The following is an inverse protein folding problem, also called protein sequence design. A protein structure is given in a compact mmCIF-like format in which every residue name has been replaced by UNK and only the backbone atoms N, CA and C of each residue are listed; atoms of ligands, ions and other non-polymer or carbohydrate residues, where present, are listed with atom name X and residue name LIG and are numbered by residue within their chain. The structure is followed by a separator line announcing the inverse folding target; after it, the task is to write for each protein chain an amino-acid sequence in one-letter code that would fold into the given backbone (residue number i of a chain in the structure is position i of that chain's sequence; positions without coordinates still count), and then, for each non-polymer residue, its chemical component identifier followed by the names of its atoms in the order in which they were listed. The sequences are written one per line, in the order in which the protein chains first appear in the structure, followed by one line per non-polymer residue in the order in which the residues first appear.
data_IF_929522173756
#
_entry.id   IF_929522173756
#
_cell.length_a   1.000
_cell.length_b   1.000
_cell.length_c   1.000
_cell.angle_alpha   90.00
_cell.angle_beta   90.00
_cell.angle_gamma   90.00
#
_symmetry.space_group_name_H-M   'P 1'
#
loop_
_entity.id
_entity.type
_entity.pdbx_description
1 polymer ?
#
# COMPACT_ATOMS: atom_id res chain seq x y z
N UNK A 1 20.52 24.92 -38.21
CA UNK A 1 20.69 23.74 -38.12
C UNK A 1 21.66 23.22 -38.92
N UNK A 2 23.27 23.18 -38.08
CA UNK A 2 24.46 22.53 -39.11
C UNK A 2 23.50 20.88 -39.64
N UNK A 3 24.01 20.76 -40.76
CA UNK A 3 23.88 19.46 -41.68
C UNK A 3 24.69 18.26 -40.68
N UNK A 4 23.89 17.11 -40.72
CA UNK A 4 24.27 16.22 -40.09
C UNK A 4 25.37 15.65 -40.47
N UNK A 5 26.69 15.40 -39.87
CA UNK A 5 27.83 15.67 -40.15
C UNK A 5 27.98 13.84 -40.10
N UNK A 6 28.15 13.21 -41.30
CA UNK A 6 28.27 11.81 -41.60
C UNK A 6 29.87 11.27 -40.99
N UNK A 7 29.62 10.63 -39.76
CA UNK A 7 30.79 10.20 -39.43
C UNK A 7 30.99 9.19 -39.95
N UNK A 8 31.48 8.90 -41.04
CA UNK A 8 32.25 7.74 -41.84
C UNK A 8 33.16 7.27 -40.84
N UNK A 9 32.83 6.39 -40.39
CA UNK A 9 34.28 5.82 -39.18
C UNK A 9 34.71 4.55 -39.78
N UNK A 10 36.12 3.86 -40.09
CA UNK A 10 36.56 2.90 -40.65
C UNK A 10 36.79 1.93 -39.62
N UNK A 11 35.77 2.34 -38.61
CA UNK A 11 35.73 1.26 -37.66
C UNK A 11 34.62 -0.19 -37.87
N UNK A 12 34.72 -1.57 -37.87
CA UNK A 12 33.99 -2.06 -38.08
C UNK A 12 33.65 -2.95 -36.63
N UNK A 13 32.31 -2.61 -36.24
CA UNK A 13 31.43 -3.28 -35.07
C UNK A 13 32.13 -4.73 -35.26
N UNK A 14 32.13 -5.06 -33.71
CA UNK A 14 31.73 -6.80 -33.35
C UNK A 14 30.65 -6.88 -33.34
N UNK A 15 30.77 -8.23 -34.21
CA UNK A 15 29.15 -8.79 -34.26
C UNK A 15 28.85 -8.94 -32.66
N UNK A 16 27.38 -9.46 -32.82
CA UNK A 16 26.46 -9.23 -31.32
C UNK A 16 27.07 -10.84 -30.57
N UNK A 17 27.70 -11.78 -31.68
CA UNK A 17 27.95 -13.24 -31.27
C UNK A 17 28.99 -13.16 -30.35
N UNK A 18 29.84 -12.23 -30.85
CA UNK A 18 31.40 -11.52 -30.29
C UNK A 18 31.82 -10.62 -28.90
N UNK A 19 30.22 -10.36 -28.49
CA UNK A 19 30.82 -9.62 -27.32
C UNK A 19 30.96 -10.18 -26.15
N UNK A 20 31.98 -9.42 -24.99
CA UNK A 20 32.14 -9.77 -23.81
C UNK A 20 31.12 -8.77 -23.34
N UNK A 21 29.96 -10.24 -22.73
CA UNK A 21 29.27 -9.59 -21.34
C UNK A 21 29.78 -9.62 -20.28
N UNK A 22 31.04 -8.87 -20.10
CA UNK A 22 31.51 -9.12 -19.11
C UNK A 22 31.32 -7.35 -18.37
N UNK A 23 31.66 -7.10 -16.76
CA UNK A 23 31.89 -5.73 -15.79
C UNK A 23 30.73 -5.39 -15.44
N UNK A 24 30.12 -6.24 -13.95
CA UNK A 24 29.29 -5.75 -13.66
C UNK A 24 28.68 -4.70 -13.84
N UNK A 25 29.89 -3.42 -13.20
CA UNK A 25 29.68 -2.25 -12.33
C UNK A 25 29.39 -1.47 -13.76
N UNK A 26 29.63 -1.61 -14.84
CA UNK A 26 29.65 -1.12 -16.38
C UNK A 26 27.78 -0.86 -16.87
N UNK A 27 27.25 -2.08 -16.90
CA UNK A 27 26.26 -2.49 -17.42
C UNK A 27 25.43 -2.08 -16.26
N UNK A 28 25.22 -1.90 -14.77
CA UNK A 28 24.57 -1.94 -13.41
C UNK A 28 24.77 0.05 -14.32
N UNK A 29 25.94 0.73 -14.11
CA UNK A 29 25.61 2.30 -14.38
C UNK A 29 24.95 2.90 -15.74
N UNK A 30 25.20 1.87 -16.72
CA UNK A 30 24.22 1.75 -18.05
C UNK A 30 22.60 2.13 -18.00
N UNK A 31 22.85 1.04 -17.20
CA UNK A 31 21.15 0.65 -17.01
C UNK A 31 20.37 1.51 -15.87
N UNK A 32 20.79 1.68 -14.37
CA UNK A 32 20.92 2.65 -14.11
C UNK A 32 20.15 4.18 -14.36
N UNK A 33 21.55 4.49 -15.24
CA UNK A 33 21.78 5.62 -16.08
C UNK A 33 20.41 5.96 -16.79
N UNK A 34 20.21 4.98 -17.91
CA UNK A 34 18.93 4.86 -18.66
C UNK A 34 17.92 5.17 -18.04
N UNK A 35 18.17 4.73 -17.05
CA UNK A 35 16.49 4.68 -16.23
C UNK A 35 16.25 5.76 -15.70
N UNK A 36 17.16 6.38 -15.11
CA UNK A 36 17.02 7.77 -14.36
C UNK A 36 17.04 8.64 -15.46
N UNK A 37 17.23 8.88 -16.46
CA UNK A 37 17.40 10.02 -17.46
C UNK A 37 15.92 9.33 -18.33
N UNK A 38 15.34 8.15 -18.24
CA UNK A 38 13.64 8.55 -18.66
C UNK A 38 12.94 8.56 -17.78
N UNK A 39 13.29 8.68 -16.46
CA UNK A 39 12.67 9.42 -15.56
C UNK A 39 12.24 11.23 -15.51
N UNK A 40 13.55 11.47 -16.08
CA UNK A 40 13.87 12.76 -15.70
C UNK A 40 12.90 13.79 -17.21
N UNK A 41 13.10 12.79 -18.37
CA UNK A 41 12.34 13.49 -19.42
C UNK A 41 10.60 13.47 -19.79
N UNK A 42 10.59 14.97 -19.30
CA UNK A 42 9.67 15.53 -19.33
C UNK A 42 8.78 15.49 -20.30
N UNK A 43 7.65 15.38 -20.83
CA UNK A 43 6.85 14.69 -22.02
C UNK A 43 6.97 15.77 -23.15
N UNK A 44 7.31 17.12 -23.22
CA UNK A 44 7.57 17.81 -24.41
C UNK A 44 8.70 18.05 -24.68
N UNK A 45 10.05 17.66 -24.51
CA UNK A 45 10.66 18.33 -25.14
C UNK A 45 12.09 17.45 -24.97
N UNK A 46 12.11 16.04 -26.08
CA UNK A 46 13.15 14.96 -26.76
C UNK A 46 14.23 16.02 -27.22
N UNK A 47 14.24 17.26 -27.44
CA UNK A 47 14.81 17.78 -28.78
C UNK A 47 15.89 18.78 -27.88
N UNK A 48 15.67 19.00 -26.43
CA UNK A 48 16.68 19.33 -25.25
C UNK A 48 17.84 18.26 -25.56
N UNK A 49 18.74 18.63 -27.03
CA UNK A 49 19.60 17.42 -26.55
C UNK A 49 20.66 17.17 -25.43
N UNK A 50 20.56 17.86 -24.50
CA UNK A 50 21.33 17.01 -23.10
C UNK A 50 21.10 16.38 -22.12
N UNK A 51 19.79 15.13 -22.59
CA UNK A 51 19.93 14.00 -21.66
C UNK A 51 19.95 12.68 -22.80
N UNK A 52 21.11 13.10 -23.15
CA UNK A 52 22.26 11.56 -23.69
C UNK A 52 22.76 11.13 -22.62
N UNK A 53 22.11 10.04 -22.02
CA UNK A 53 22.97 9.86 -20.52
C UNK A 53 24.31 10.06 -20.76
N UNK A 54 25.08 10.32 -19.55
CA UNK A 54 26.42 10.85 -19.75
C UNK A 54 27.55 10.24 -20.29
N UNK A 55 27.77 10.60 -21.42
CA UNK A 55 28.87 9.87 -22.56
C UNK A 55 29.79 9.46 -21.81
N UNK A 56 30.36 9.08 -20.31
CA UNK A 56 31.48 8.60 -20.42
C UNK A 56 30.77 7.48 -19.49
N UNK A 57 29.18 6.94 -19.33
CA UNK A 57 28.64 6.11 -18.48
C UNK A 57 28.72 5.21 -19.83
N UNK A 58 28.09 5.61 -21.36
CA UNK A 58 27.96 4.75 -22.51
C UNK A 58 28.85 4.74 -22.77
N UNK A 59 30.21 5.37 -22.94
CA UNK A 59 31.26 5.00 -23.67
C UNK A 59 32.09 3.68 -22.50
N UNK A 60 31.62 3.66 -21.42
CA UNK A 60 31.98 2.79 -20.50
C UNK A 60 31.38 1.67 -20.59
N UNK A 61 30.32 1.48 -20.82
CA UNK A 61 29.41 0.17 -20.69
C UNK A 61 29.70 -0.49 -22.16
N UNK A 62 29.91 0.34 -23.75
CA UNK A 62 30.58 -0.18 -24.45
C UNK A 62 32.27 -0.86 -25.03
N UNK A 63 32.92 -0.38 -23.94
CA UNK A 63 34.32 -0.75 -24.05
C UNK A 63 34.59 -2.28 -23.03
N UNK A 64 33.07 -2.05 -22.23
CA UNK A 64 33.05 -3.48 -21.73
C UNK A 64 32.68 -4.86 -22.05
N UNK A 65 31.29 -4.03 -23.25
CA UNK A 65 31.30 -5.23 -24.29
C UNK A 65 32.17 -5.22 -25.71
N UNK A 66 32.97 -4.96 -26.16
CA UNK A 66 33.87 -4.75 -27.28
C UNK A 66 35.00 -5.74 -26.70
N UNK A 67 35.00 -6.95 -27.17
CA UNK A 67 36.06 -8.47 -26.93
C UNK A 67 37.68 -7.61 -26.57
N UNK A 68 38.32 -8.30 -25.80
CA UNK A 68 39.51 -7.60 -25.16
C UNK A 68 40.84 -7.83 -26.24
N UNK A 69 40.38 -8.33 -27.62
CA UNK A 69 41.27 -8.67 -28.61
C UNK A 69 40.90 -7.83 -29.80
N UNK A 70 39.86 -6.98 -29.76
CA UNK A 70 39.57 -6.22 -30.92
C UNK A 70 40.40 -5.26 -31.48
N UNK A 71 40.64 -5.51 -32.13
CA UNK A 71 41.75 -4.38 -33.47
C UNK A 71 41.88 -3.14 -32.81
N UNK A 72 42.57 -2.10 -32.35
CA UNK A 72 42.40 -0.46 -32.00
C UNK A 72 41.53 -0.49 -30.53
N UNK A 73 41.01 -1.57 -29.78
CA UNK A 73 40.90 -1.41 -28.68
C UNK A 73 41.74 -0.54 -27.53
N UNK A 74 42.50 0.64 -27.39
CA UNK A 74 43.16 1.04 -26.87
C UNK A 74 42.68 2.81 -26.42
N UNK A 75 42.52 2.85 -24.94
CA UNK A 75 42.04 4.58 -24.59
C UNK A 75 42.88 5.49 -25.08
N UNK A 76 44.01 4.67 -25.59
CA UNK A 76 45.04 6.37 -26.05
C UNK A 76 44.77 6.41 -27.89
N UNK A 77 44.19 5.53 -28.21
CA UNK A 77 43.85 5.75 -29.44
C UNK A 77 42.58 6.77 -29.06
N UNK A 78 43.24 8.40 -30.28
CA UNK A 78 41.93 9.01 -30.24
C UNK A 78 40.65 8.76 -31.18
N UNK A 79 40.77 7.90 -31.86
CA UNK A 79 39.40 7.48 -32.70
C UNK A 79 38.90 6.36 -31.95
N UNK A 80 38.78 5.67 -30.55
CA UNK A 80 38.35 4.99 -30.43
C UNK A 80 37.00 5.23 -29.53
N UNK A 81 36.84 6.07 -28.56
CA UNK A 81 35.58 6.64 -28.26
C UNK A 81 34.61 7.31 -29.31
N UNK A 82 35.30 7.67 -30.18
CA UNK A 82 34.22 8.21 -30.93
C UNK A 82 33.66 7.15 -32.04
N UNK A 83 34.39 6.21 -32.23
CA UNK A 83 33.88 4.97 -32.96
C UNK A 83 32.85 4.13 -32.21
N UNK A 84 33.26 4.26 -30.62
CA UNK A 84 32.20 3.10 -30.03
C UNK A 84 31.02 4.63 -30.09
N UNK A 85 30.77 5.63 -30.22
CA UNK A 85 29.84 6.24 -29.56
C UNK A 85 28.90 6.22 -31.28
N UNK A 86 29.64 6.62 -32.43
CA UNK A 86 29.57 5.79 -34.17
C UNK A 86 28.29 4.98 -33.83
N UNK A 87 28.80 4.14 -33.05
CA UNK A 87 28.36 2.49 -32.67
C UNK A 87 27.38 2.59 -32.00
N UNK A 88 27.40 3.24 -30.82
CA UNK A 88 26.46 3.11 -30.31
C UNK A 88 25.19 4.15 -30.89
N UNK A 89 25.14 5.10 -31.50
CA UNK A 89 23.68 5.87 -32.16
C UNK A 89 23.48 4.95 -33.55
N UNK A 90 24.32 4.17 -34.17
CA UNK A 90 24.16 3.34 -35.25
C UNK A 90 23.11 2.37 -35.11
N UNK A 91 23.96 1.60 -33.90
CA UNK A 91 23.66 0.30 -33.33
C UNK A 91 22.45 0.16 -32.31
N UNK A 92 22.52 1.13 -31.23
CA UNK A 92 21.88 0.99 -30.07
C UNK A 92 21.17 1.85 -29.68
N UNK A 93 20.83 2.63 -30.40
CA UNK A 93 19.57 4.16 -30.40
C UNK A 93 18.82 3.80 -31.76
N UNK A 94 19.69 2.81 -32.41
CA UNK A 94 18.72 2.67 -33.68
C UNK A 94 16.97 1.65 -33.10
N UNK A 95 15.96 2.30 -33.60
CA UNK A 95 14.97 1.65 -33.42
C UNK A 95 15.07 0.12 -34.39
N UNK A 96 15.78 0.50 -35.61
CA UNK A 96 15.18 -1.03 -36.23
C UNK A 96 16.10 -2.29 -35.91
N UNK A 97 17.07 -2.17 -35.11
CA UNK A 97 17.61 -3.35 -34.25
C UNK A 97 16.98 -3.78 -33.51
N UNK A 98 15.86 -2.82 -32.41
CA UNK A 98 14.80 -3.34 -31.50
C UNK A 98 14.28 -4.50 -31.69
N UNK A 99 13.57 -4.78 -33.12
CA UNK A 99 12.91 -6.08 -33.88
C UNK A 99 14.08 -6.94 -33.74
N UNK A 100 15.18 -7.31 -34.03
CA UNK A 100 16.33 -8.33 -34.71
C UNK A 100 16.69 -9.17 -33.32
N UNK A 101 16.51 -10.31 -33.80
CA UNK A 101 16.71 -11.88 -32.31
C UNK A 101 17.94 -11.12 -31.27
N UNK A 102 19.45 -10.97 -32.24
CA UNK A 102 20.53 -11.18 -31.72
C UNK A 102 20.96 -9.86 -30.82
N UNK A 103 20.21 -8.75 -31.21
CA UNK A 103 19.74 -7.46 -30.56
C UNK A 103 19.44 -7.63 -29.13
N UNK A 104 17.90 -8.23 -29.33
CA UNK A 104 17.08 -8.96 -27.97
C UNK A 104 18.12 -9.64 -27.32
N UNK A 105 18.60 -10.59 -27.51
CA UNK A 105 19.63 -11.20 -26.90
C UNK A 105 20.18 -11.11 -26.08
N UNK A 106 21.57 -10.18 -26.81
CA UNK A 106 22.33 -8.95 -25.89
C UNK A 106 21.91 -8.11 -25.15
N UNK A 107 20.31 -7.38 -25.42
CA UNK A 107 20.06 -6.77 -24.32
C UNK A 107 19.60 -7.41 -23.06
N UNK A 108 18.91 -8.76 -23.32
CA UNK A 108 18.49 -9.24 -21.95
C UNK A 108 19.68 -9.87 -21.48
N UNK A 109 20.77 -10.35 -21.98
CA UNK A 109 21.86 -10.76 -21.07
C UNK A 109 22.43 -9.88 -20.28
N UNK A 110 22.76 -8.72 -21.14
CA UNK A 110 23.13 -7.07 -20.65
C UNK A 110 22.46 -6.67 -19.25
N UNK A 111 20.76 -6.80 -19.34
CA UNK A 111 20.03 -6.73 -18.65
C UNK A 111 20.06 -7.38 -17.08
N UNK A 112 20.03 -8.85 -17.47
CA UNK A 112 20.56 -9.89 -16.30
C UNK A 112 21.46 -10.10 -15.71
N UNK A 113 22.88 -9.38 -16.10
CA UNK A 113 23.78 -9.20 -15.92
C UNK A 113 23.50 -8.16 -15.25
N UNK A 114 23.42 -7.29 -15.24
CA UNK A 114 22.55 -6.18 -14.27
C UNK A 114 21.86 -5.90 -13.00
N UNK A 115 21.15 -6.99 -13.11
CA UNK A 115 19.72 -7.44 -11.90
C UNK A 115 20.84 -8.34 -10.92
N UNK A 116 21.62 -9.42 -12.06
CA UNK A 116 22.12 -10.51 -11.07
C UNK A 116 23.55 -9.18 -9.96
N UNK A 117 23.44 -8.46 -10.44
CA UNK A 117 24.67 -7.34 -9.38
C UNK A 117 24.10 -6.65 -8.54
N UNK A 118 23.25 -7.42 -7.71
CA UNK A 118 22.21 -7.06 -7.28
C UNK A 118 22.15 -5.47 -6.31
N UNK A 119 23.41 -6.00 -5.47
CA UNK A 119 23.60 -4.49 -4.40
C UNK A 119 23.94 -2.94 -5.12
N UNK A 120 24.59 -3.65 -6.30
CA UNK A 120 25.29 -2.13 -6.51
C UNK A 120 23.97 -1.38 -7.96
N UNK A 121 23.13 -2.18 -8.57
CA UNK A 121 22.44 -1.32 -8.66
C UNK A 121 21.09 -0.42 -8.10
N UNK A 122 20.93 -1.24 -6.90
CA UNK A 122 19.87 -0.03 -6.01
C UNK A 122 20.63 1.24 -5.28
N UNK A 123 21.83 0.82 -5.44
CA UNK A 123 22.22 2.44 -4.82
C UNK A 123 22.56 3.52 -5.93
N UNK A 124 22.56 2.79 -7.25
CA UNK A 124 22.83 3.58 -8.31
C UNK A 124 21.78 4.12 -9.30
N UNK A 125 20.39 3.29 -8.85
CA UNK A 125 18.99 3.40 -9.18
C UNK A 125 18.84 5.48 -8.44
N UNK A 126 20.02 5.57 -7.53
CA UNK A 126 19.60 6.71 -6.89
C UNK A 126 18.41 7.40 -6.09
N UNK A 127 17.48 5.70 -5.83
CA UNK A 127 15.86 6.35 -5.70
C UNK A 127 16.34 6.75 -4.28
N UNK A 128 16.89 7.90 -3.59
CA UNK A 128 16.06 8.64 -2.58
C UNK A 128 14.70 8.50 -2.77
N UNK A 129 14.09 7.62 -1.56
CA UNK A 129 12.89 8.12 -0.82
C UNK A 129 12.52 9.79 -1.61
N UNK A 130 11.82 9.99 -2.51
CA UNK A 130 11.48 11.43 -2.06
C UNK A 130 10.31 11.31 -1.24
N UNK A 131 10.83 12.27 -0.06
CA UNK A 131 9.73 11.88 1.01
C UNK A 131 8.22 11.69 0.50
N UNK A 132 7.84 12.41 -0.87
CA UNK A 132 6.48 12.35 -0.64
C UNK A 132 6.45 10.99 -2.24
N UNK A 133 7.20 10.43 -2.61
CA UNK A 133 6.66 9.14 -3.87
C UNK A 133 7.79 8.03 -3.34
N UNK A 134 8.52 7.85 -2.69
CA UNK A 134 9.05 6.30 -2.04
C UNK A 134 9.38 6.72 -0.75
N UNK A 135 9.69 7.80 -0.52
CA UNK A 135 9.72 8.05 1.39
C UNK A 135 8.50 7.85 2.12
N UNK A 136 8.46 7.97 3.37
CA UNK A 136 7.57 8.08 4.67
C UNK A 136 6.33 8.44 4.25
N UNK A 137 6.06 9.62 3.55
CA UNK A 137 5.05 9.96 2.59
C UNK A 137 4.45 9.44 1.93
N UNK A 138 4.82 9.02 0.82
CA UNK A 138 4.14 8.17 -0.12
C UNK A 138 3.43 6.81 0.48
N UNK A 139 4.62 6.24 1.43
CA UNK A 139 3.83 4.84 2.34
C UNK A 139 2.68 5.16 3.35
N UNK A 140 2.63 6.91 3.69
CA UNK A 140 2.37 7.03 4.32
C UNK A 140 1.30 7.73 3.55
N UNK A 141 0.93 8.17 2.11
CA UNK A 141 0.05 8.65 1.39
C UNK A 141 -0.85 7.48 0.73
N UNK A 142 -0.17 6.15 0.77
CA UNK A 142 -0.66 5.05 0.13
C UNK A 142 -1.24 4.34 1.23
N UNK A 143 -0.46 4.45 2.64
CA UNK A 143 -1.68 4.10 4.29
C UNK A 143 -1.91 5.09 4.56
N UNK A 144 -2.11 6.46 4.27
CA UNK A 144 -3.00 7.37 4.28
C UNK A 144 -4.48 7.54 3.35
N UNK A 145 -3.93 7.07 2.15
CA UNK A 145 -5.06 6.18 1.28
C UNK A 145 -5.89 5.57 1.61
N UNK A 146 -5.03 4.79 1.81
CA UNK A 146 -5.38 3.15 2.45
C UNK A 146 -6.29 3.35 3.86
N UNK A 147 -5.49 4.05 4.72
CA UNK A 147 -6.34 4.43 5.89
C UNK A 147 -7.25 5.55 5.93
N UNK A 148 -7.47 6.31 5.32
CA UNK A 148 -8.32 6.82 4.70
C UNK A 148 -9.61 6.24 3.91
N UNK A 149 -9.50 5.50 3.62
CA UNK A 149 -10.21 4.40 2.84
C UNK A 149 -10.60 3.50 3.52
N UNK A 150 -9.47 3.29 4.80
CA UNK A 150 -9.87 2.11 5.96
C UNK A 150 -10.96 2.65 7.04
N UNK A 151 -10.27 4.43 7.17
CA UNK A 151 -11.04 5.24 8.03
C UNK A 151 -12.03 5.56 7.67
N UNK A 152 -12.15 5.75 5.91
CA UNK A 152 -13.94 6.00 5.56
C UNK A 152 -14.68 4.55 5.59
N UNK A 153 -13.98 3.51 5.59
CA UNK A 153 -14.76 2.05 5.37
C UNK A 153 -14.90 1.96 6.90
N UNK A 154 -14.35 1.76 7.93
CA UNK A 154 -14.34 1.87 9.59
C UNK A 154 -15.43 3.21 10.10
N UNK A 155 -15.51 4.67 9.45
CA UNK A 155 -16.47 5.44 9.81
C UNK A 155 -18.07 4.64 8.88
N UNK A 156 -17.96 4.31 7.69
CA UNK A 156 -19.09 3.64 7.43
C UNK A 156 -19.54 2.54 7.94
N UNK A 157 -18.31 1.41 8.25
CA UNK A 157 -19.18 0.70 9.34
C UNK A 157 -19.35 0.91 10.78
N UNK A 158 -18.67 2.10 11.57
CA UNK A 158 -19.09 2.69 12.56
C UNK A 158 -20.31 3.63 12.66
N UNK A 159 -20.90 4.21 11.52
CA UNK A 159 -22.47 4.62 10.99
C UNK A 159 -22.94 3.41 10.59
N UNK A 160 -22.76 2.81 9.90
CA UNK A 160 -23.39 1.57 10.16
C UNK A 160 -23.72 0.30 11.37
N UNK A 161 -22.83 0.63 12.27
CA UNK A 161 -23.07 0.32 13.41
C UNK A 161 -24.13 1.58 14.35
N UNK A 162 -24.16 2.25 14.49
CA UNK A 162 -24.40 3.42 15.19
C UNK A 162 -25.88 3.38 14.92
N UNK A 163 -26.19 3.60 13.34
CA UNK A 163 -27.33 3.44 12.66
C UNK A 163 -28.55 2.12 13.29
N UNK A 164 -27.30 0.97 12.93
CA UNK A 164 -28.01 -0.31 13.34
C UNK A 164 -28.41 -0.17 14.89
N UNK A 165 -27.22 0.46 15.97
CA UNK A 165 -27.79 0.04 17.33
C UNK A 165 -29.05 1.56 17.41
N UNK A 166 -29.01 2.20 16.55
CA UNK A 166 -30.27 3.22 16.85
C UNK A 166 -31.34 2.58 16.32
N UNK A 167 -31.50 1.47 15.25
CA UNK A 167 -32.55 1.19 15.07
C UNK A 167 -32.93 0.39 15.56
N UNK A 168 -32.26 -0.89 16.39
CA UNK A 168 -33.14 -1.52 17.48
C UNK A 168 -33.00 -0.87 19.25
N UNK A 169 -32.51 0.28 18.97
CA UNK A 169 -33.02 1.52 20.32
C UNK A 169 -34.42 1.68 19.83
N UNK A 170 -34.57 2.10 18.54
CA UNK A 170 -35.95 2.40 18.30
C UNK A 170 -36.86 1.45 17.88
N UNK A 171 -36.12 0.15 17.65
CA UNK A 171 -37.25 -0.70 17.67
C UNK A 171 -37.60 -1.49 19.25
N UNK A 172 -36.69 -1.38 20.22
CA UNK A 172 -37.03 -1.71 21.41
C UNK A 172 -37.70 -0.46 21.94
N UNK A 173 -37.88 0.60 21.86
CA UNK A 173 -38.65 1.99 22.12
C UNK A 173 -39.93 1.36 21.87
N UNK A 174 -40.08 0.91 20.33
CA UNK A 174 -41.47 0.99 19.70
C UNK A 174 -42.08 -0.38 20.44
N UNK A 175 -41.46 -1.23 20.78
CA UNK A 175 -42.14 -2.23 21.25
C UNK A 175 -42.19 -1.81 22.93
N UNK A 176 -41.60 -1.00 23.68
CA UNK A 176 -42.10 -0.38 25.26
C UNK A 176 -43.39 -0.03 25.07
N UNK A 177 -43.78 1.63 23.85
CA UNK A 177 -44.34 2.22 23.68
C UNK A 177 -45.58 1.51 22.96
N UNK A 178 -45.32 0.70 22.10
CA UNK A 178 -46.56 -0.84 21.94
C UNK A 178 -46.30 -1.84 21.25
N UNK A 179 -46.74 -2.81 22.42
CA UNK A 179 -46.30 -4.37 22.56
C UNK A 179 -46.87 -4.71 21.79
N UNK A 180 -48.01 -4.63 21.01
CA UNK A 180 -48.89 -5.40 19.88
C UNK A 180 -48.83 -5.51 18.97
N UNK A 181 -47.85 -4.80 18.86
CA UNK A 181 -47.87 -4.71 16.90
C UNK A 181 -46.29 -5.19 16.08
N UNK A 182 -45.40 -5.18 16.97
CA UNK A 182 -44.25 -5.49 16.39
C UNK A 182 -43.76 -6.94 16.31
N UNK A 183 -44.36 -7.78 14.98
CA UNK A 183 -44.09 -8.61 14.86
C UNK A 183 -42.80 -9.84 14.67
N UNK A 184 -42.40 -10.40 15.26
CA UNK A 184 -40.81 -11.26 14.83
C UNK A 184 -40.43 -11.53 13.71
N UNK A 185 -41.34 -11.21 12.21
CA UNK A 185 -41.16 -11.09 10.95
C UNK A 185 -39.98 -9.60 11.04
N UNK A 186 -40.19 -8.63 11.37
CA UNK A 186 -39.98 -7.06 11.05
C UNK A 186 -38.09 -7.56 11.45
N UNK A 187 -37.93 -8.15 12.78
CA UNK A 187 -36.92 -8.17 13.23
C UNK A 187 -35.97 -9.66 12.32
N UNK A 188 -36.18 -10.15 12.01
CA UNK A 188 -35.56 -11.14 11.14
C UNK A 188 -35.65 -10.06 9.45
N UNK A 189 -36.25 -9.66 9.31
CA UNK A 189 -36.33 -9.26 7.75
C UNK A 189 -35.34 -7.74 7.85
N UNK A 190 -35.01 -7.06 8.62
CA UNK A 190 -34.03 -5.80 9.29
C UNK A 190 -32.90 -6.48 9.36
N UNK A 191 -32.54 -7.55 9.82
CA UNK A 191 -31.11 -8.23 10.11
C UNK A 191 -30.76 -9.32 9.11
N UNK A 192 -31.87 -9.42 8.29
CA UNK A 192 -31.19 -10.39 6.80
C UNK A 192 -31.17 -8.76 5.73
N UNK A 193 -31.90 -7.77 5.80
CA UNK A 193 -31.41 -6.36 5.41
C UNK A 193 -29.91 -6.07 5.73
N UNK A 194 -29.96 -5.90 6.63
CA UNK A 194 -28.67 -5.69 6.97
C UNK A 194 -27.10 -5.93 6.63
N UNK A 195 -27.26 -7.52 6.56
CA UNK A 195 -26.21 -8.39 6.95
C UNK A 195 -26.07 -8.47 4.85
N UNK A 196 -27.55 -8.22 4.05
CA UNK A 196 -27.44 -8.49 2.34
C UNK A 196 -26.83 -7.21 2.34
N UNK A 197 -27.17 -5.94 2.24
CA UNK A 197 -26.05 -4.75 2.46
C UNK A 197 -24.65 -4.74 2.54
N UNK A 198 -24.47 -5.15 4.09
CA UNK A 198 -22.89 -5.34 4.03
C UNK A 198 -22.45 -6.19 2.96
N UNK A 199 -22.98 -7.16 2.86
CA UNK A 199 -22.24 -7.93 1.48
C UNK A 199 -22.13 -7.77 0.26
N UNK A 200 -23.16 -6.86 -0.31
CA UNK A 200 -23.54 -6.49 -1.31
C UNK A 200 -22.35 -4.95 -1.36
N UNK A 201 -22.14 -4.70 -0.31
CA UNK A 201 -21.23 -3.28 -0.49
C UNK A 201 -19.79 -3.75 -0.65
N UNK A 202 -19.41 -4.82 0.42
CA UNK A 202 -17.97 -5.42 0.17
C UNK A 202 -17.95 -6.15 -1.49
N UNK A 203 -18.98 -6.76 -2.01
CA UNK A 203 -18.78 -7.25 -3.79
C UNK A 203 -18.94 -5.75 -4.26
N UNK A 204 -19.28 -4.74 -3.94
CA UNK A 204 -19.28 -3.41 -5.17
C UNK A 204 -18.02 -2.81 -4.97
N UNK A 205 -17.27 -3.02 -3.67
CA UNK A 205 -16.01 -2.51 -3.23
C UNK A 205 -14.71 -3.23 -4.39
N UNK A 206 -14.85 -4.52 -4.50
CA UNK A 206 -14.04 -5.74 -5.10
C UNK A 206 -14.29 -5.34 -6.38
N UNK A 207 -15.76 -5.13 -6.79
CA UNK A 207 -16.01 -4.96 -8.53
C UNK A 207 -15.41 -3.44 -9.26
N UNK A 208 -15.71 -2.76 -8.08
CA UNK A 208 -14.96 -1.22 -8.54
C UNK A 208 -13.83 -1.22 -8.84
N UNK A 209 -12.66 -2.08 -7.59
CA UNK A 209 -11.15 -2.14 -7.10
C UNK A 209 -10.64 -2.46 -8.42
N UNK A 210 -11.35 -4.04 -8.76
CA UNK A 210 -10.93 -4.81 -10.08
C UNK A 210 -11.34 -4.21 -11.35
N UNK A 211 -12.51 -3.35 -11.48
CA UNK A 211 -12.81 -3.07 -12.65
C UNK A 211 -11.89 -1.84 -13.46
N UNK A 212 -11.48 -0.73 -12.41
CA UNK A 212 -10.66 0.15 -12.39
C UNK A 212 -9.68 -0.08 -12.28
N UNK A 213 -8.96 -1.29 -11.96
CA UNK A 213 -7.58 -1.82 -12.36
C UNK A 213 -7.83 -1.95 -13.99
N UNK A 214 -8.38 -3.19 -14.73
CA UNK A 214 -8.29 -3.21 -15.75
C UNK A 214 -8.97 -2.30 -16.85
N UNK A 215 -9.69 -1.56 -16.15
CA UNK A 215 -9.68 -0.09 -17.33
C UNK A 215 -8.43 0.86 -17.01
N UNK A 216 -7.70 0.46 -16.25
CA UNK A 216 -6.16 1.50 -16.34
C UNK A 216 -4.96 0.77 -17.20
N UNK A 217 -5.57 -0.85 -17.21
CA UNK A 217 -4.56 -1.54 -18.14
C UNK A 217 -5.36 -2.28 -19.35
N UNK A 218 -5.44 -1.61 -20.59
CA UNK A 218 -5.60 -1.93 -21.83
C UNK A 218 -5.25 -2.90 -22.35
N UNK A 219 -6.15 -3.63 -22.21
CA UNK A 219 -5.93 -5.02 -23.96
C UNK A 219 -5.93 -4.77 -25.30
N UNK A 220 -4.88 -3.92 -25.67
CA UNK A 220 -4.54 -3.72 -27.02
C UNK A 220 -3.74 -2.81 -27.44
N UNK A 221 -2.59 -2.90 -27.99
CA UNK A 221 -1.51 -2.83 -27.92
C UNK A 221 -0.92 -0.97 -28.55
N UNK A 222 -1.92 -0.55 -28.77
CA UNK A 222 -1.16 1.18 -29.35
C UNK A 222 -1.72 2.07 -28.11
N UNK A 223 -2.55 1.76 -26.96
CA UNK A 223 -2.60 2.21 -25.52
C UNK A 223 -1.56 2.51 -24.43
N UNK A 224 -0.84 1.44 -25.11
CA UNK A 224 0.62 0.76 -23.67
C UNK A 224 1.75 1.98 -23.86
N UNK A 225 1.44 2.58 -25.10
CA UNK A 225 2.62 3.87 -24.57
C UNK A 225 2.11 5.10 -24.26
N UNK A 226 0.79 5.46 -24.40
CA UNK A 226 0.14 6.16 -23.31
C UNK A 226 0.22 6.04 -21.70
N UNK A 227 0.04 4.74 -21.79
CA UNK A 227 -0.09 4.78 -20.25
C UNK A 227 1.38 4.29 -19.44
N UNK A 228 2.50 4.09 -20.43
CA UNK A 228 4.05 3.73 -20.09
C UNK A 228 3.93 5.43 -19.88
N UNK A 229 3.65 5.97 -20.71
CA UNK A 229 3.58 7.86 -20.17
C UNK A 229 3.49 7.87 -19.27
N UNK A 230 2.19 8.02 -18.77
CA UNK A 230 1.35 8.73 -17.27
C UNK A 230 1.69 8.00 -16.35
N UNK A 231 2.78 6.74 -16.57
CA UNK A 231 3.55 5.54 -15.19
C UNK A 231 4.74 6.33 -15.52
N UNK A 232 5.55 6.41 -16.57
CA UNK A 232 7.19 7.20 -16.29
C UNK A 232 6.80 8.71 -15.71
N UNK A 233 5.92 9.39 -15.73
CA UNK A 233 5.60 10.30 -15.01
C UNK A 233 5.42 10.10 -13.71
N UNK A 234 4.95 9.28 -12.96
CA UNK A 234 4.91 8.90 -11.41
C UNK A 234 6.41 7.96 -11.11
N UNK A 235 7.27 8.02 -11.98
CA UNK A 235 8.41 6.98 -11.63
C UNK A 235 8.42 5.95 -10.90
N UNK A 236 7.10 5.35 -11.80
CA UNK A 236 7.03 4.07 -11.53
C UNK A 236 7.93 3.09 -12.38
N UNK A 237 8.16 3.13 -13.21
CA UNK A 237 9.47 2.27 -13.85
C UNK A 237 10.88 1.92 -13.34
N UNK A 238 11.26 3.02 -12.51
CA UNK A 238 12.12 2.92 -11.57
C UNK A 238 11.77 2.42 -10.22
N UNK A 239 10.47 3.17 -9.69
CA UNK A 239 9.61 1.81 -8.57
C UNK A 239 9.78 0.59 -8.16
N UNK A 240 9.05 -0.01 -9.79
CA UNK A 240 8.95 -1.26 -10.12
C UNK A 240 9.94 -2.03 -10.60
N UNK A 241 11.51 -1.62 -11.13
CA UNK A 241 12.35 -2.12 -11.11
C UNK A 241 13.21 -2.19 -9.88
N UNK A 242 13.44 -1.25 -8.76
CA UNK A 242 13.61 -1.27 -7.78
C UNK A 242 13.08 -2.52 -6.59
N UNK A 243 11.86 -2.29 -6.75
CA UNK A 243 10.76 -3.18 -6.23
C UNK A 243 10.97 -4.84 -6.49
N UNK A 244 11.34 -4.90 -8.25
CA UNK A 244 11.58 -6.21 -8.16
C UNK A 244 13.06 -6.42 -7.87
N UNK A 245 13.96 -6.26 -8.22
CA UNK A 245 15.21 -6.28 -7.62
C UNK A 245 15.48 -6.09 -6.50
N UNK A 246 15.69 -4.94 -5.57
CA UNK A 246 16.00 -4.56 -4.70
C UNK A 246 15.12 -4.67 -3.28
N UNK A 247 13.93 -5.08 -3.50
CA UNK A 247 12.73 -5.53 -2.86
C UNK A 247 13.35 -6.99 -2.07
N UNK A 248 13.16 -7.22 -0.78
CA UNK A 248 12.97 -8.70 -0.38
C UNK A 248 11.85 -9.22 -0.45
N UNK A 249 11.74 -10.02 -1.91
CA UNK A 249 10.85 -10.99 -1.93
C UNK A 249 9.98 -11.60 -1.16
N UNK A 250 10.89 -12.22 -0.14
CA UNK A 250 10.84 -13.14 1.09
C UNK A 250 10.13 -11.92 2.07
N UNK A 251 10.05 -11.31 2.62
CA UNK A 251 9.20 -10.57 3.44
C UNK A 251 8.30 -9.78 2.73
N UNK A 252 7.93 -9.46 1.88
CA UNK A 252 6.99 -9.11 0.91
C UNK A 252 6.10 -10.20 0.77
N UNK A 253 6.19 -11.25 0.75
CA UNK A 253 5.82 -12.42 0.93
C UNK A 253 5.37 -12.65 2.05
N UNK A 254 6.09 -12.58 3.71
CA UNK A 254 5.54 -12.83 4.50
C UNK A 254 4.59 -11.79 4.97
N UNK A 255 4.73 -10.69 4.46
CA UNK A 255 3.48 -9.86 5.29
C UNK A 255 2.27 -9.56 4.39
N UNK A 256 1.80 -10.36 2.97
CA UNK A 256 1.12 -10.76 2.24
C UNK A 256 0.29 -11.95 2.76
N UNK A 257 1.15 -13.35 3.17
CA UNK A 257 0.81 -13.99 3.86
C UNK A 257 0.15 -13.89 5.16
N UNK A 258 0.56 -12.81 6.29
CA UNK A 258 -0.22 -12.65 7.27
C UNK A 258 -1.25 -12.14 7.17
N UNK A 259 -1.59 -10.99 6.22
CA UNK A 259 -2.70 -10.77 5.71
C UNK A 259 -3.80 -11.58 5.12
N UNK A 260 -3.61 -12.35 4.57
CA UNK A 260 -4.67 -13.59 4.13
C UNK A 260 -4.60 -14.42 4.74
N UNK A 261 -3.98 -14.59 5.83
CA UNK A 261 -4.42 -15.58 7.14
C UNK A 261 -4.96 -14.58 8.33
N UNK A 262 -5.02 -13.55 7.92
CA UNK A 262 -5.71 -12.52 8.95
C UNK A 262 -7.33 -12.60 8.36
N UNK A 263 -7.26 -12.47 6.93
CA UNK A 263 -8.77 -12.53 5.86
C UNK A 263 -9.29 -13.74 6.33
N UNK A 264 -8.43 -15.20 6.65
CA UNK A 264 -8.56 -16.33 6.85
C UNK A 264 -9.03 -16.52 7.87
N UNK A 265 -9.20 -15.95 9.20
CA UNK A 265 -9.01 -16.36 10.50
C UNK A 265 -10.73 -15.40 10.69
N UNK A 266 -11.14 -14.29 10.11
CA UNK A 266 -11.90 -13.72 9.57
C UNK A 266 -13.52 -14.71 8.99
N UNK A 267 -13.16 -15.61 9.00
CA UNK A 267 -13.71 -16.57 7.74
C UNK A 267 -15.43 -16.03 7.80
N UNK A 268 -16.07 -16.62 6.46
CA UNK A 268 -16.99 -16.24 6.46
C UNK A 268 -17.98 -16.82 7.38
N UNK A 269 -19.08 -16.07 7.85
CA UNK A 269 -19.79 -16.74 8.92
C UNK A 269 -21.10 -16.61 7.88
N UNK A 270 -20.76 -17.75 6.61
CA UNK A 270 -22.33 -18.10 5.89
C UNK A 270 -23.05 -19.08 6.71
N UNK A 271 -24.05 -18.56 7.02
CA UNK A 271 -25.43 -19.05 7.85
C UNK A 271 -25.62 -20.53 7.46
N UNK A 272 -25.15 -21.29 8.28
CA UNK A 272 -26.28 -22.82 8.09
C UNK A 272 -27.02 -22.40 9.06
N UNK A 273 -28.42 -22.30 8.28
CA UNK A 273 -29.29 -21.69 8.79
C UNK A 273 -29.66 -23.27 10.47
N UNK A 274 -29.19 -22.69 11.92
CA UNK A 274 -29.76 -23.29 12.88
C UNK A 274 -31.11 -23.42 13.50
N UNK A 275 -31.49 -24.46 13.20
CA UNK A 275 -33.24 -25.10 13.81
C UNK A 275 -33.57 -24.17 14.98
N UNK A 276 -34.64 -23.90 15.24
CA UNK A 276 -35.28 -23.14 16.03
C UNK A 276 -35.39 -23.97 17.97
N UNK A 277 -34.92 -24.99 17.71
CA UNK A 277 -35.28 -25.75 19.43
C UNK A 277 -33.80 -24.88 20.13
N UNK A 278 -33.21 -24.47 19.60
CA UNK A 278 -31.66 -23.83 20.24
C UNK A 278 -32.22 -22.75 21.63
N UNK A 279 -32.78 -22.85 22.08
CA UNK A 279 -33.18 -21.84 23.54
C UNK A 279 -31.93 -21.54 24.50
N UNK A 280 -31.73 -22.87 24.80
CA UNK A 280 -30.33 -23.32 25.86
C UNK A 280 -28.58 -23.17 25.27
N UNK A 281 -28.75 -23.66 24.21
CA UNK A 281 -27.72 -23.05 23.40
C UNK A 281 -27.16 -21.56 23.05
N UNK A 282 -28.23 -20.75 23.09
CA UNK A 282 -27.96 -19.47 23.13
C UNK A 282 -27.47 -18.50 24.09
N UNK A 283 -27.67 -19.29 25.92
CA UNK A 283 -27.39 -18.64 26.43
C UNK A 283 -25.85 -19.06 26.67
N UNK A 284 -25.49 -20.09 26.21
CA UNK A 284 -24.03 -20.94 26.53
C UNK A 284 -22.98 -19.76 25.52
N UNK A 285 -23.60 -19.41 24.22
CA UNK A 285 -23.56 -18.82 23.55
C UNK A 285 -23.28 -16.97 23.64
N UNK A 286 -23.56 -16.73 24.78
CA UNK A 286 -23.39 -15.19 25.14
C UNK A 286 -22.41 -15.69 25.95
N UNK A 287 -22.08 -16.29 26.84
CA UNK A 287 -21.12 -16.34 28.01
C UNK A 287 -19.86 -16.87 26.55
N UNK A 288 -20.09 -17.56 26.09
CA UNK A 288 -18.74 -17.81 24.99
C UNK A 288 -18.11 -16.71 24.24
N UNK A 289 -19.43 -16.12 23.85
CA UNK A 289 -18.91 -14.11 22.63
C UNK A 289 -18.42 -13.50 23.43
N UNK A 290 -18.60 -13.60 24.63
CA UNK A 290 -17.99 -12.67 25.57
C UNK A 290 -16.07 -12.91 25.32
N UNK A 291 -16.32 -14.20 25.55
CA UNK A 291 -14.64 -15.02 25.81
C UNK A 291 -13.89 -15.16 24.57
N UNK A 292 -14.71 -15.66 23.26
CA UNK A 292 -13.97 -15.45 22.04
C UNK A 292 -13.60 -13.82 21.46
N UNK A 293 -14.54 -12.41 21.95
CA UNK A 293 -14.45 -11.09 21.55
C UNK A 293 -13.04 -11.20 22.30
N UNK A 294 -13.09 -11.08 23.76
CA UNK A 294 -11.62 -11.01 24.06
C UNK A 294 -10.54 -11.47 23.67
N UNK A 295 -10.61 -12.73 23.63
CA UNK A 295 -9.76 -13.59 22.52
C UNK A 295 -9.17 -13.03 21.38
N UNK A 296 -10.34 -12.91 20.57
CA UNK A 296 -9.87 -12.34 18.90
C UNK A 296 -9.15 -11.26 19.50
N UNK A 297 -9.57 -10.02 20.31
CA UNK A 297 -9.57 -8.77 21.06
C UNK A 297 -7.69 -9.12 21.37
N UNK A 298 -7.34 -10.00 21.81
CA UNK A 298 -6.21 -10.23 22.44
C UNK A 298 -5.42 -10.70 21.24
N UNK A 299 -5.88 -11.17 20.17
CA UNK A 299 -5.16 -12.25 19.02
C UNK A 299 -4.90 -10.66 17.79
N UNK A 300 -5.56 -9.70 17.89
CA UNK A 300 -5.18 -8.60 17.05
C UNK A 300 -4.26 -7.56 17.68
N UNK A 301 -4.14 -7.39 18.82
CA UNK A 301 -3.26 -7.00 19.57
C UNK A 301 -1.76 -7.10 19.58
N UNK A 302 -1.82 -9.17 19.49
CA UNK A 302 -0.61 -9.40 19.35
C UNK A 302 0.14 -9.28 17.73
N UNK A 303 -0.84 -9.30 16.86
CA UNK A 303 -1.02 -9.67 15.73
C UNK A 303 -0.47 -8.22 14.98
N UNK A 304 -0.81 -7.25 15.83
CA UNK A 304 -0.40 -5.27 15.36
C UNK A 304 0.88 -5.45 15.80
N UNK A 305 1.47 -5.84 17.31
CA UNK A 305 2.84 -5.93 17.32
C UNK A 305 3.64 -6.43 16.51
N UNK A 306 3.52 -7.95 16.34
CA UNK A 306 4.47 -8.58 15.81
C UNK A 306 4.45 -7.77 13.49
N UNK A 307 3.46 -7.37 13.43
CA UNK A 307 3.22 -6.54 12.32
C UNK A 307 4.25 -4.96 12.66
N UNK A 308 4.56 -4.32 13.33
CA UNK A 308 5.69 -3.28 13.90
C UNK A 308 7.30 -4.20 14.14
N UNK A 309 7.22 -4.88 14.50
CA UNK A 309 8.40 -6.02 14.48
C UNK A 309 8.71 -5.72 12.61
N UNK A 310 8.16 -6.40 12.22
CA UNK A 310 8.46 -6.58 10.77
C UNK A 310 8.74 -5.30 9.86
N UNK A 311 7.83 -4.64 10.47
CA UNK A 311 8.10 -3.32 9.47
C UNK A 311 9.15 -2.29 10.48
N UNK A 312 9.98 -2.45 11.52
CA UNK A 312 11.16 -2.36 11.99
C UNK A 312 12.30 -3.19 11.31
N UNK A 313 11.90 -4.09 11.18
CA UNK A 313 13.47 -5.23 10.57
C UNK A 313 13.35 -4.46 9.08
N UNK A 314 12.11 -4.82 8.32
CA UNK A 314 12.10 -4.20 7.02
C UNK A 314 12.87 -3.00 6.67
N UNK A 315 12.65 -2.09 7.60
CA UNK A 315 13.36 -0.64 7.83
C UNK A 315 14.63 -0.86 7.87
N UNK A 316 15.25 -1.63 8.54
CA UNK A 316 16.97 -1.87 9.09
C UNK A 316 17.48 -2.46 7.89
N UNK A 317 16.89 -3.68 7.40
CA UNK A 317 17.16 -3.95 5.69
C UNK A 317 17.83 -2.74 4.37
N UNK A 318 16.02 -2.03 4.65
CA UNK A 318 16.23 -1.08 3.57
C UNK A 318 17.67 -0.04 3.81
N UNK A 319 17.61 0.41 5.37
CA UNK A 319 18.99 1.22 5.55
C UNK A 319 20.48 0.64 5.06
N UNK A 320 20.24 -0.80 5.34
CA UNK A 320 21.64 -1.82 4.82
C UNK A 320 22.07 -1.69 3.51
N UNK A 321 20.41 -1.67 2.68
CA UNK A 321 20.72 -1.92 1.04
C UNK A 321 20.65 -0.48 0.68
N UNK A 322 20.27 1.05 1.07
CA UNK A 322 20.53 2.08 0.34
C UNK A 322 20.94 3.03 0.98
N UNK A 323 22.24 3.01 2.24
CA UNK A 323 22.82 4.06 3.32
C UNK A 323 23.02 5.39 2.59
N UNK A 324 23.03 5.50 1.36
CA UNK A 324 23.21 6.84 0.98
C UNK A 324 21.60 7.56 0.56
N UNK A 325 21.12 6.83 0.99
CA UNK A 325 19.77 7.18 0.72
C UNK A 325 18.95 8.18 2.04
N UNK A 326 19.82 7.75 3.06
CA UNK A 326 18.72 7.89 4.86
C UNK A 326 19.04 9.31 5.00
N UNK A 327 18.63 10.01 4.79
CA UNK A 327 18.50 11.63 5.32
C UNK A 327 17.17 11.36 6.77
N UNK A 328 17.31 10.81 7.59
CA UNK A 328 16.33 10.12 9.25
C UNK A 328 16.81 10.77 9.85
N UNK A 329 17.60 11.89 10.00
CA UNK A 329 18.41 12.44 10.89
C UNK A 329 16.76 13.49 11.03
N UNK A 330 15.99 13.95 10.38
CA UNK A 330 14.85 14.86 10.12
C UNK A 330 13.51 14.60 10.53
N UNK A 331 12.63 14.85 11.13
CA UNK A 331 11.71 14.24 11.80
C UNK A 331 10.63 14.06 10.16
N UNK A 332 10.05 13.29 10.15
CA UNK A 332 9.29 13.50 8.77
C UNK A 332 8.11 13.63 9.09
N UNK A 333 7.49 14.28 8.46
CA UNK A 333 5.79 14.93 8.41
C UNK A 333 4.88 14.35 8.43
N UNK A 334 4.65 12.83 8.19
CA UNK A 334 4.18 11.63 8.81
C UNK A 334 4.02 11.85 10.74
N UNK A 335 5.90 11.82 10.99
CA UNK A 335 5.50 11.66 13.02
C UNK A 335 5.21 12.50 13.29
N UNK A 336 5.37 13.80 12.68
CA UNK A 336 4.78 15.02 13.01
C UNK A 336 3.26 15.21 13.11
N UNK A 337 2.71 14.81 12.51
CA UNK A 337 1.29 14.32 11.85
C UNK A 337 0.70 12.93 13.13
N UNK A 338 1.11 12.20 12.72
CA UNK A 338 1.01 10.98 13.90
C UNK A 338 1.40 11.34 15.17
N UNK A 339 1.79 12.04 16.03
CA UNK A 339 1.85 12.93 17.37
C UNK A 339 0.70 13.96 17.07
N UNK A 340 0.68 15.01 16.44
CA UNK A 340 -0.86 15.50 16.40
C UNK A 340 -1.94 14.71 16.56
N UNK A 341 -1.74 13.90 16.11
CA UNK A 341 -3.46 12.76 15.65
C UNK A 341 -3.39 11.88 17.07
N UNK A 342 -2.26 11.40 18.23
CA UNK A 342 -2.26 11.05 19.48
C UNK A 342 -2.05 11.95 20.28
N UNK A 343 -1.89 12.85 20.27
CA UNK A 343 -2.02 14.04 21.66
C UNK A 343 -3.17 14.24 22.05
N UNK A 344 -4.02 14.46 21.24
CA UNK A 344 -5.59 14.55 22.03
C UNK A 344 -6.33 13.23 22.48
N UNK A 345 -5.82 12.30 22.13
CA UNK A 345 -6.69 10.75 22.55
C UNK A 345 -5.59 10.66 24.03
N UNK A 346 -4.33 10.92 23.98
CA UNK A 346 -4.06 10.56 25.13
C UNK A 346 -3.80 11.28 26.36
N UNK A 347 -3.99 12.85 26.19
CA UNK A 347 -4.82 13.96 26.67
C UNK A 347 -6.40 13.68 27.52
N UNK A 348 -7.05 13.32 26.47
CA UNK A 348 -8.68 12.81 26.95
C UNK A 348 -8.72 11.56 28.00
N UNK A 349 -7.54 11.01 27.78
CA UNK A 349 -7.22 9.43 28.08
C UNK A 349 -6.92 10.05 29.63
N UNK A 350 -5.96 10.60 29.43
CA UNK A 350 -5.43 11.24 31.40
C UNK A 350 -6.58 12.11 31.95
N UNK A 351 -7.09 12.96 31.40
CA UNK A 351 -8.13 13.66 31.62
C UNK A 351 -8.93 12.84 32.77
N UNK A 352 -9.71 11.44 31.80
CA UNK A 352 -10.68 10.84 32.33
C UNK A 352 -10.03 9.80 33.51
N UNK A 353 -8.51 9.55 33.71
CA UNK A 353 -8.33 8.75 34.57
C UNK A 353 -8.22 9.40 36.02
N UNK A 354 -7.89 11.53 35.43
CA UNK A 354 -7.46 11.99 36.98
C UNK A 354 -8.94 12.67 37.26
N UNK A 355 -9.82 12.75 36.66
CA UNK A 355 -11.01 13.50 37.07
C UNK A 355 -11.94 12.52 37.23
N UNK A 356 -12.02 11.30 37.02
CA UNK A 356 -12.82 10.15 37.01
C UNK A 356 -14.37 10.25 36.38
N UNK A 357 -14.50 8.84 36.35
CA UNK A 357 -15.59 8.92 34.80
C UNK A 357 -17.01 10.14 35.34
N UNK A 358 -17.35 10.68 36.42
CA UNK A 358 -18.33 11.19 36.84
C UNK A 358 -18.20 12.34 36.87
N UNK A 359 -17.60 13.14 37.12
CA UNK A 359 -16.94 14.55 36.56
C UNK A 359 -17.09 14.81 35.58
N UNK A 360 -16.58 14.39 34.65
CA UNK A 360 -16.30 14.32 33.04
C UNK A 360 -18.17 14.47 32.51
N UNK A 361 -18.78 13.22 32.93
CA UNK A 361 -20.05 12.49 32.66
C UNK A 361 -21.43 14.16 33.23
N UNK A 362 -21.39 14.59 34.19
CA UNK A 362 -21.54 15.26 34.90
C UNK A 362 -21.62 16.66 33.84
N UNK A 363 -20.55 17.19 33.45
CA UNK A 363 -19.87 18.13 32.62
C UNK A 363 -20.41 18.16 31.05
N UNK A 364 -20.84 17.29 30.47
CA UNK A 364 -21.32 16.74 29.18
C UNK A 364 -23.42 16.57 29.06
N UNK A 365 -23.71 16.34 30.47
CA UNK A 365 -25.07 16.26 30.59
C UNK A 365 -25.57 17.60 30.40
N UNK A 366 -27.08 17.65 29.43
CA UNK A 366 -27.55 19.16 29.51
C UNK A 366 -28.19 20.11 30.83
N UNK A 367 -27.93 20.70 31.10
CA UNK A 367 -28.23 21.43 31.98
C UNK A 367 -29.57 21.31 32.59
N UNK A 368 -29.92 20.49 33.81
CA UNK A 368 -31.04 19.77 34.59
C UNK A 368 -30.77 18.30 34.56
N UNK A 369 -29.52 17.99 34.58
CA UNK A 369 -29.55 16.41 34.40
C UNK A 369 -28.29 16.34 35.42
N UNK A 370 -28.34 14.82 36.33
CA UNK A 370 -26.91 14.47 37.38
C UNK A 370 -27.28 13.50 36.98
N UNK A 371 -26.08 12.99 37.16
CA UNK A 371 -25.12 11.69 37.61
C UNK A 371 -25.43 10.77 38.81
N UNK A 372 -26.26 10.16 39.12
CA UNK A 372 -26.60 9.74 40.72
C UNK A 372 -25.89 8.50 40.56
N UNK A 373 -24.76 7.96 41.12
CA UNK A 373 -24.45 6.86 41.75
C UNK A 373 -26.11 5.93 41.78
N UNK A 374 -26.48 4.98 41.64
CA UNK A 374 -26.80 3.53 42.00
C UNK A 374 -26.34 3.34 43.03
N UNK A 375 -26.83 3.19 44.04
CA UNK A 375 -26.16 2.04 45.34
C UNK A 375 -27.33 1.28 45.08
N UNK A 376 -26.46 0.25 44.98
CA UNK A 376 -26.88 -1.64 45.05
C UNK A 376 -28.39 -1.50 45.71
N UNK A 377 -28.48 -0.74 46.76
CA UNK A 377 -29.61 -1.15 48.13
C UNK A 377 -30.85 -0.11 46.99
N UNK A 378 -30.44 1.11 46.41
CA UNK A 378 -31.67 1.79 45.97
C UNK A 378 -31.76 1.01 44.68
N UNK A 379 -31.45 0.21 44.11
CA UNK A 379 -32.28 -0.61 42.98
C UNK A 379 -33.30 -1.70 43.11
N UNK A 380 -33.77 -1.79 44.12
CA UNK A 380 -34.28 -2.77 44.65
C UNK A 380 -35.69 -2.11 44.65
N UNK A 381 -35.62 -0.90 45.43
CA UNK A 381 -36.61 0.23 46.19
C UNK A 381 -37.69 0.91 44.88
N UNK A 382 -36.61 1.05 43.85
CA UNK A 382 -37.40 1.60 42.74
C UNK A 382 -37.52 0.69 41.54
N UNK A 383 -36.90 -0.76 41.85
CA UNK A 383 -38.05 -1.90 40.71
C UNK A 383 -39.35 -2.29 41.44
N UNK A 384 -39.38 -2.19 42.69
CA UNK A 384 -40.82 -2.56 43.58
C UNK A 384 -41.63 -1.79 43.66
N UNK A 385 -41.35 -0.38 43.71
CA UNK A 385 -42.10 1.17 43.21
C UNK A 385 -43.00 0.90 41.52
N UNK A 386 -41.68 0.75 40.66
CA UNK A 386 -42.52 0.49 39.48
C UNK A 386 -42.94 -0.78 39.58
N UNK A 387 -42.86 -1.96 39.77
CA UNK A 387 -44.23 -3.06 40.05
C UNK A 387 -45.24 -2.31 41.08
N UNK A 388 -45.37 -1.55 41.70
CA UNK A 388 -46.66 -1.67 42.24
C UNK A 388 -47.20 -0.43 41.67
N UNK A 389 -46.63 0.82 41.13
CA UNK A 389 -47.51 1.62 40.29
C UNK A 389 -47.97 0.45 38.93
N UNK A 390 -47.51 0.20 38.44
CA UNK A 390 -47.76 -1.49 37.07
C UNK A 390 -49.13 -1.64 37.74
N UNK A 391 -48.86 -2.51 39.25
CA UNK A 391 -50.40 -3.43 39.64
C UNK A 391 -51.53 -2.23 39.86
N UNK A 392 -51.05 -1.15 39.91
CA UNK A 392 -52.22 0.07 40.16
C UNK A 392 -52.72 0.33 38.77
N UNK A 393 -52.00 0.21 37.71
CA UNK A 393 -52.75 0.35 36.41
C UNK A 393 -53.62 -0.70 35.87
N UNK A 394 -53.44 -1.87 36.34
CA UNK A 394 -54.17 -2.91 35.85
C UNK A 394 -55.16 -2.79 36.10
N UNK A 395 -56.36 -2.12 37.13
CA UNK A 395 -57.30 -2.46 38.00
C UNK A 395 -58.18 -1.61 37.69
#
# INVERSE_FOLDING_TARGET
MDTPVDIATSWTAPAFSDLNISGCSAMVEYYAGSILVLDQVDEGDFSTKSKVGDVGIILNFLDHLVPDNWPNRSRENPAYAPNLMAWYNDVWSNQTYFETAEYNSVLNKTFSLALDCNYTICDKLNVRGDPDISGRGMLVTYCLAAFRVSVNSFLDAALIFAASMLGAALARFSVIYEPDIASLSQWRFLRLFLWTLVIALSIAVKVICVSTLDDILPRGGNDYDMILSRLRKTGFPRASIWQSVCDDTSLTTRMRDLITVGHIIQGPENGKSISKDSTSLLKYWGRISSVLRTLMGAIYTVAMWVFIYYVMEYRDLVKLRAPSTDEDSEWSFGQVLALGQWIPTVLAFIVTMKLGEEQEMNERLMPGYEVVKTNEADGNERTNHLEEVRARETV
#
